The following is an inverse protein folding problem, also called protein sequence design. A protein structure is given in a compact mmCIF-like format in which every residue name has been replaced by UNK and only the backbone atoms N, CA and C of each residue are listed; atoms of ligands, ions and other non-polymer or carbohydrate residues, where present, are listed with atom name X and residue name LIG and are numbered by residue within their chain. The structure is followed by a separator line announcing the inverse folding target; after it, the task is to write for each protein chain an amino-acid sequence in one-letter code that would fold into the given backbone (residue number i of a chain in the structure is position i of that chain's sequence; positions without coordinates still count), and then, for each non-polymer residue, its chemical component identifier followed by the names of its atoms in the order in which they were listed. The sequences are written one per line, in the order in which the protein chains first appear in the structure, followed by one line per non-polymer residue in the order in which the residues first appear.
data_IF_130531814513
#
_entry.id   IF_130531814513
#
_cell.length_a   1.000
_cell.length_b   1.000
_cell.length_c   1.000
_cell.angle_alpha   90.00
_cell.angle_beta   90.00
_cell.angle_gamma   90.00
#
_symmetry.space_group_name_H-M   'P 1'
#
loop_
_entity.id
_entity.type
_entity.pdbx_description
1 polymer ?
#
# COMPACT_ATOMS: atom_id res chain seq x y z
N UNK A 1 24.81 7.26 8.68
CA UNK A 1 23.87 7.63 7.87
C UNK A 1 22.85 6.59 8.34
N UNK A 2 21.54 7.09 8.66
CA UNK A 2 20.14 6.32 9.03
C UNK A 2 20.10 5.61 7.42
N UNK A 3 19.90 3.77 7.69
CA UNK A 3 20.14 3.12 6.58
C UNK A 3 18.31 3.51 6.17
N UNK A 4 17.68 4.33 5.26
CA UNK A 4 16.59 3.99 4.85
C UNK A 4 16.57 3.12 3.82
N UNK A 5 15.38 2.05 4.47
CA UNK A 5 14.80 1.25 3.32
C UNK A 5 13.71 1.34 2.93
N UNK A 6 13.55 1.55 1.45
CA UNK A 6 12.43 1.09 0.58
C UNK A 6 11.86 -0.03 0.40
N UNK A 7 10.34 -0.46 0.56
CA UNK A 7 9.99 -1.69 0.65
C UNK A 7 9.15 -2.17 -0.61
N UNK A 8 8.53 -3.40 -0.64
CA UNK A 8 7.35 -3.62 -1.48
C UNK A 8 6.62 -4.85 -0.99
N UNK A 9 5.15 -4.18 -1.24
CA UNK A 9 4.24 -5.67 -0.58
C UNK A 9 3.72 -5.94 -1.81
N UNK A 10 3.45 -7.62 -2.16
CA UNK A 10 2.79 -8.27 -2.75
C UNK A 10 1.43 -8.27 -2.87
N UNK A 11 0.56 -7.82 -3.21
CA UNK A 11 -0.87 -7.89 -3.38
C UNK A 11 -1.46 -8.66 -4.62
N UNK A 12 -1.01 -8.96 -5.04
CA UNK A 12 -1.81 -10.31 -5.79
C UNK A 12 -2.74 -11.45 -5.27
N UNK A 13 -2.63 -11.92 -4.28
CA UNK A 13 -3.68 -12.50 -3.41
C UNK A 13 -4.54 -11.79 -1.93
N UNK A 14 -4.36 -10.40 -2.06
CA UNK A 14 -5.50 -9.25 -2.05
C UNK A 14 -6.75 -9.37 -2.11
N UNK A 15 -7.19 -9.68 -3.34
CA UNK A 15 -8.38 -9.40 -4.48
C UNK A 15 -8.05 -10.39 -5.26
N UNK A 16 -10.04 -11.44 -4.91
CA UNK A 16 -9.97 -12.76 -5.84
C UNK A 16 -11.29 -11.78 -6.51
N UNK A 17 -11.09 -12.19 -7.89
CA UNK A 17 -12.29 -12.21 -9.02
C UNK A 17 -13.15 -13.48 -9.11
N UNK A 18 -13.95 -13.57 -8.62
CA UNK A 18 -14.51 -14.95 -8.82
C UNK A 18 -15.04 -15.50 -10.38
N UNK A 19 -15.05 -14.36 -11.08
CA UNK A 19 -15.22 -14.67 -12.97
C UNK A 19 -14.11 -14.59 -13.37
N UNK A 20 -12.82 -14.96 -12.59
CA UNK A 20 -11.80 -14.71 -13.34
C UNK A 20 -10.87 -13.30 -13.83
N UNK A 21 -12.08 -12.32 -14.24
CA UNK A 21 -12.09 -11.20 -15.13
C UNK A 21 -10.33 -10.15 -14.66
N UNK A 22 -9.81 -9.68 -15.15
CA UNK A 22 -8.92 -8.85 -14.95
C UNK A 22 -9.07 -7.53 -14.29
N UNK A 23 -8.81 -7.38 -13.09
CA UNK A 23 -9.38 -6.19 -11.97
C UNK A 23 -7.78 -5.24 -11.97
N UNK A 24 -7.84 -3.82 -11.71
CA UNK A 24 -6.88 -2.95 -11.75
C UNK A 24 -6.51 -2.73 -10.07
N UNK A 25 -5.80 -2.71 -9.49
CA UNK A 25 -5.31 -2.24 -8.33
C UNK A 25 -4.97 -0.52 -8.02
N UNK A 26 -5.46 0.37 -7.23
CA UNK A 26 -5.11 1.61 -7.13
C UNK A 26 -5.10 1.68 -5.72
N UNK A 27 -4.47 3.13 -5.51
CA UNK A 27 -4.31 3.92 -4.08
C UNK A 27 -5.16 4.80 -3.98
N UNK A 28 -6.49 4.49 -3.20
CA UNK A 28 -7.68 5.55 -2.65
C UNK A 28 -7.53 6.58 -1.88
N UNK A 29 -6.36 5.78 -0.64
CA UNK A 29 -6.14 6.95 0.19
C UNK A 29 -4.62 5.96 0.93
N UNK A 30 -3.54 7.18 1.00
CA UNK A 30 -2.44 6.87 1.73
C UNK A 30 -1.71 7.81 1.57
N UNK A 31 -0.36 7.34 2.50
CA UNK A 31 0.40 8.82 2.58
C UNK A 31 1.39 8.68 0.99
N UNK A 32 2.27 10.14 1.10
CA UNK A 32 2.68 10.33 -0.32
C UNK A 32 4.36 9.53 -0.48
N UNK A 33 4.36 9.03 0.38
CA UNK A 33 5.49 7.84 0.42
C UNK A 33 4.78 6.31 0.20
N UNK A 34 3.83 5.99 -0.37
CA UNK A 34 3.66 4.96 -0.84
C UNK A 34 2.90 5.16 -2.20
N UNK A 35 2.77 4.04 -3.23
CA UNK A 35 2.23 4.34 -4.30
C UNK A 35 2.01 2.77 -4.65
N UNK A 36 1.11 2.87 -5.62
CA UNK A 36 0.64 1.52 -6.19
C UNK A 36 1.12 1.20 -7.68
N UNK A 37 1.66 0.42 -8.25
CA UNK A 37 2.23 -0.22 -9.43
C UNK A 37 1.62 -1.76 -9.57
N UNK A 38 0.74 -1.98 -10.43
CA UNK A 38 0.29 -3.12 -10.44
C UNK A 38 -0.14 -4.00 -9.67
N UNK A 39 0.10 -5.11 -8.73
CA UNK A 39 -0.06 -5.71 -7.93
C UNK A 39 0.72 -5.28 -6.52
N UNK A 40 1.50 -4.44 -6.85
CA UNK A 40 2.52 -4.16 -5.75
C UNK A 40 2.42 -3.00 -5.57
N UNK A 41 2.02 -2.55 -3.98
CA UNK A 41 2.26 -1.65 -3.33
C UNK A 41 4.19 -1.19 -3.08
N UNK A 42 4.69 0.00 -3.42
CA UNK A 42 5.80 0.33 -3.36
C UNK A 42 5.75 1.63 -2.21
N UNK A 43 6.69 1.18 -1.28
CA UNK A 43 6.73 2.10 -0.10
C UNK A 43 7.92 2.48 -0.43
N UNK A 44 8.56 3.85 -0.08
CA UNK A 44 9.23 5.05 -0.10
C UNK A 44 9.65 5.25 1.33
N UNK A 45 10.91 5.25 2.15
CA UNK A 45 11.00 5.94 3.58
C UNK A 45 10.57 6.95 4.07
N UNK A 46 9.33 6.88 4.39
CA UNK A 46 9.21 8.05 5.35
C UNK A 46 10.38 8.87 6.11
N UNK A 47 10.38 10.59 6.15
CA UNK A 47 11.06 11.18 7.47
C UNK A 47 10.07 10.63 9.14
N UNK A 48 10.67 9.25 9.43
CA UNK A 48 10.50 9.70 10.98
C UNK A 48 11.26 10.23 11.62
N UNK A 49 10.47 11.59 12.63
CA UNK A 49 10.98 12.49 13.09
C UNK A 49 10.86 11.93 14.48
N UNK A 50 11.81 12.53 15.36
CA UNK A 50 11.50 12.13 17.15
C UNK A 50 13.12 11.12 17.11
N UNK A 51 12.52 10.59 18.75
CA UNK A 51 14.35 9.42 19.17
C UNK A 51 14.05 7.86 18.61
N UNK A 52 15.38 7.46 19.16
CA UNK A 52 15.71 5.86 18.18
C UNK A 52 14.24 5.45 18.49
N UNK A 53 13.61 4.48 17.93
CA UNK A 53 12.28 3.73 18.19
C UNK A 53 11.28 4.24 18.27
N UNK A 54 11.26 5.61 17.71
CA UNK A 54 9.88 6.51 17.04
C UNK A 54 9.51 5.31 16.21
N UNK A 55 8.00 5.62 15.51
CA UNK A 55 7.56 4.94 14.27
C UNK A 55 6.41 5.95 14.18
N UNK A 56 6.10 6.20 13.09
CA UNK A 56 4.66 6.73 12.14
C UNK A 56 4.24 5.78 12.18
N UNK A 57 2.56 5.42 12.28
CA UNK A 57 1.64 4.45 11.57
C UNK A 57 0.29 5.57 10.58
N UNK A 58 0.35 4.95 9.75
CA UNK A 58 -0.06 5.53 8.57
C UNK A 58 -1.60 4.51 8.11
N UNK A 59 -2.45 5.22 7.35
CA UNK A 59 -3.68 4.11 6.97
C UNK A 59 -3.50 4.23 5.27
N UNK A 60 -3.41 3.07 4.95
CA UNK A 60 -3.61 2.77 3.50
C UNK A 60 -4.67 2.09 2.61
N UNK A 61 -5.48 2.35 1.94
CA UNK A 61 -6.67 2.41 1.22
C UNK A 61 -6.46 1.78 -0.15
N UNK A 62 -6.34 0.62 -0.42
CA UNK A 62 -6.43 0.18 -2.02
C UNK A 62 -7.77 -0.72 -2.62
N UNK A 63 -8.00 0.13 -3.59
CA UNK A 63 -9.21 -0.42 -4.24
C UNK A 63 -8.77 -1.13 -4.99
N UNK A 64 -9.35 -2.13 -5.35
CA UNK A 64 -9.42 -3.36 -6.72
C UNK A 64 -10.57 -2.41 -7.71
N UNK A 65 -10.72 -2.49 -8.96
CA UNK A 65 -11.69 -2.53 -9.24
C UNK A 65 -11.98 -2.93 -10.77
N UNK A 66 -12.46 -3.65 -11.06
CA UNK A 66 -13.25 -5.02 -12.62
C UNK A 66 -13.31 -4.13 -13.60
N UNK A 67 -13.61 -4.59 -14.67
CA UNK A 67 -13.95 -3.86 -16.14
C UNK A 67 -14.98 -3.33 -16.10
N UNK A 68 -15.75 -3.88 -15.49
CA UNK A 68 -17.11 -3.65 -15.30
C UNK A 68 -18.11 -2.27 -14.25
N UNK A 69 -16.55 -2.08 -13.88
CA UNK A 69 -16.56 -1.12 -12.68
C UNK A 69 -16.92 -1.28 -11.21
N UNK A 70 -17.22 -2.54 -11.03
CA UNK A 70 -17.37 -3.27 -9.49
C UNK A 70 -16.26 -3.37 -8.89
N UNK A 71 -15.92 -2.69 -7.64
CA UNK A 71 -15.03 -2.06 -6.95
C UNK A 71 -15.12 -2.77 -5.54
N UNK A 72 -14.09 -3.36 -4.59
CA UNK A 72 -13.54 -3.64 -3.40
C UNK A 72 -12.39 -3.35 -2.79
N UNK A 73 -12.29 -2.50 -1.51
CA UNK A 73 -10.96 -1.64 -0.83
C UNK A 73 -11.21 -2.66 0.15
N UNK A 74 -9.83 -2.58 0.23
CA UNK A 74 -9.23 -2.94 1.90
C UNK A 74 -8.32 -1.62 2.46
N UNK A 75 -8.38 -1.46 3.90
CA UNK A 75 -7.64 -0.62 4.56
C UNK A 75 -6.76 -1.18 5.75
N UNK A 76 -5.46 -0.80 5.42
CA UNK A 76 -4.68 -1.45 6.75
C UNK A 76 -3.79 -0.36 7.44
N UNK A 77 -3.29 -0.22 7.97
CA UNK A 77 -2.22 -0.11 8.69
C UNK A 77 -0.72 0.13 8.47
N UNK A 78 0.00 0.93 7.98
CA UNK A 78 1.78 0.46 7.17
C UNK A 78 1.97 1.29 8.67
N UNK A 79 2.64 0.60 9.42
CA UNK A 79 3.74 1.06 10.85
C UNK A 79 5.51 1.70 10.04
N UNK A 80 5.92 1.92 10.44
CA UNK A 80 7.28 2.93 9.93
C UNK A 80 8.26 2.59 10.94
N UNK A 81 9.06 1.92 11.37
CA UNK A 81 9.68 2.31 12.82
C UNK A 81 10.97 3.36 11.95
N UNK A 82 11.75 3.78 12.92
CA UNK A 82 13.23 4.49 12.89
C UNK A 82 14.36 4.11 13.38
#
# INVERSE_FOLDING_TARGET
MPRQTSGSIDMSGWFEDSAGDSFSLSMTSGPSWASVSGSTLNLSTPNVTGPKGASITENVTISATDQSGASSSITFAVQVNK
#
